data_IF_693741778010
#
_entry.id   IF_693741778010
#
_cell.length_a   1.000
_cell.length_b   1.000
_cell.length_c   1.000
_cell.angle_alpha   90.00
_cell.angle_beta   90.00
_cell.angle_gamma   90.00
#
_symmetry.space_group_name_H-M   'P 1'
#
loop_
_entity.id
_entity.type
_entity.pdbx_description
1 polymer ?
#
# COMPACT_ATOMS: atom_id res chain seq x y z
N UNK A 1 17.55 -37.21 -23.28
CA UNK A 1 17.64 -35.66 -23.52
C UNK A 1 16.73 -34.77 -22.65
N UNK A 2 17.99 -34.47 -22.02
CA UNK A 2 17.12 -33.47 -20.69
C UNK A 2 17.23 -32.18 -21.49
N UNK A 3 15.61 -31.88 -20.95
CA UNK A 3 15.48 -30.02 -21.16
C UNK A 3 14.63 -30.17 -19.92
N UNK A 4 15.07 -29.28 -18.98
CA UNK A 4 15.12 -28.90 -17.77
C UNK A 4 14.96 -27.50 -18.31
N UNK A 5 13.77 -26.92 -17.64
CA UNK A 5 13.42 -25.00 -18.61
C UNK A 5 13.44 -24.62 -17.49
N UNK A 6 14.23 -24.17 -16.57
CA UNK A 6 13.97 -23.40 -15.21
C UNK A 6 13.61 -21.76 -16.10
N UNK A 7 12.53 -21.72 -15.02
CA UNK A 7 12.33 -20.24 -14.79
C UNK A 7 12.74 -19.71 -13.84
N UNK A 8 14.12 -19.47 -13.71
CA UNK A 8 14.50 -18.72 -12.27
C UNK A 8 13.87 -17.34 -12.36
N UNK A 9 12.80 -17.32 -11.41
CA UNK A 9 12.64 -15.89 -11.05
C UNK A 9 13.36 -15.52 -9.85
N UNK A 10 14.60 -15.06 -9.73
CA UNK A 10 14.89 -14.20 -8.95
C UNK A 10 14.40 -14.20 -7.24
N UNK A 11 14.29 -15.23 -6.86
CA UNK A 11 13.06 -15.09 -4.89
C UNK A 11 14.22 -13.96 -4.34
N UNK A 12 13.80 -12.51 -4.62
CA UNK A 12 14.82 -11.40 -4.16
C UNK A 12 13.66 -11.42 -2.72
N UNK A 13 13.31 -11.60 -2.38
CA UNK A 13 12.51 -11.73 -0.99
C UNK A 13 11.31 -10.96 -0.87
N UNK A 14 10.85 -9.90 -1.98
CA UNK A 14 10.15 -9.37 -2.47
C UNK A 14 8.83 -9.36 -2.83
N UNK A 15 7.42 -9.38 -3.00
CA UNK A 15 6.35 -9.17 -2.98
C UNK A 15 5.49 -9.95 -1.93
N UNK A 16 4.68 -10.94 -2.46
CA UNK A 16 3.48 -11.18 -1.39
C UNK A 16 3.64 -12.46 -0.55
N UNK A 17 3.41 -12.13 0.59
CA UNK A 17 4.25 -13.06 1.80
C UNK A 17 3.36 -13.54 2.62
N UNK A 18 3.00 -15.01 3.28
CA UNK A 18 2.60 -15.76 4.02
C UNK A 18 2.15 -14.35 5.31
N UNK A 19 1.06 -14.05 5.92
CA UNK A 19 1.09 -13.64 7.36
C UNK A 19 1.22 -14.35 8.23
N UNK A 20 2.09 -14.03 9.26
CA UNK A 20 3.07 -14.41 9.97
C UNK A 20 1.66 -15.47 11.22
N UNK A 21 1.89 -16.39 12.22
CA UNK A 21 1.55 -16.49 13.18
C UNK A 21 1.03 -15.50 14.18
N UNK A 22 -0.07 -15.32 14.65
CA UNK A 22 -0.61 -14.30 15.45
C UNK A 22 -0.59 -13.24 14.72
N UNK A 23 -0.54 -12.77 13.82
CA UNK A 23 -0.79 -11.14 13.13
C UNK A 23 -2.29 -11.19 12.41
N UNK A 24 -3.01 -12.34 12.56
CA UNK A 24 -4.47 -12.34 11.75
C UNK A 24 -5.35 -12.05 12.54
N UNK A 25 -5.74 -11.11 13.07
CA UNK A 25 -6.94 -10.96 14.04
C UNK A 25 -8.39 -11.53 13.55
N UNK A 26 -8.52 -11.72 12.73
CA UNK A 26 -10.14 -12.21 11.65
C UNK A 26 -10.50 -13.51 11.83
N UNK A 27 -9.26 -14.33 12.46
CA UNK A 27 -9.83 -16.06 11.79
C UNK A 27 -9.99 -16.12 10.73
N UNK A 28 -9.86 -15.78 9.51
CA UNK A 28 -9.89 -15.58 8.11
C UNK A 28 -9.43 -15.61 7.11
N UNK A 29 -9.04 -16.43 6.09
CA UNK A 29 -8.26 -15.94 4.69
C UNK A 29 -7.55 -14.62 4.92
N UNK A 30 -6.53 -13.77 4.79
CA UNK A 30 -6.38 -12.54 4.38
C UNK A 30 -7.15 -12.40 3.17
N UNK A 31 -7.60 -11.16 3.12
CA UNK A 31 -8.09 -10.70 1.63
C UNK A 31 -8.01 -9.00 2.09
N UNK A 32 -7.97 -8.26 1.18
CA UNK A 32 -7.88 -7.00 0.60
C UNK A 32 -9.46 -6.23 0.81
N UNK A 33 -9.91 -6.81 1.56
CA UNK A 33 -11.69 -6.91 1.97
C UNK A 33 -11.67 -6.16 3.11
N UNK A 34 -12.61 -5.03 3.19
CA UNK A 34 -13.65 -4.50 4.45
C UNK A 34 -13.67 -5.46 5.60
N UNK A 35 -12.86 -5.90 6.73
CA UNK A 35 -13.77 -6.44 7.89
C UNK A 35 -12.30 -7.90 7.99
N UNK A 36 -11.55 -7.78 7.12
CA UNK A 36 -10.56 -8.48 6.34
C UNK A 36 -9.56 -8.37 7.26
N UNK A 37 -8.19 -9.37 7.65
CA UNK A 37 -6.75 -9.29 7.79
C UNK A 37 -5.98 -8.72 6.63
N UNK A 38 -5.55 -7.74 6.32
CA UNK A 38 -4.75 -7.36 4.54
C UNK A 38 -3.84 -8.74 4.81
N UNK A 39 -3.84 -8.95 3.18
CA UNK A 39 -2.70 -9.73 2.66
C UNK A 39 -1.39 -8.95 2.97
N UNK A 40 -0.21 -9.99 3.62
CA UNK A 40 0.80 -9.15 3.80
C UNK A 40 1.88 -9.41 2.51
N UNK A 41 2.68 -8.38 2.21
CA UNK A 41 3.68 -8.11 1.43
C UNK A 41 4.84 -7.40 2.11
N UNK A 42 6.28 -7.90 1.47
CA UNK A 42 7.32 -6.90 1.47
C UNK A 42 7.80 -6.91 0.12
N UNK A 43 8.03 -5.50 0.43
CA UNK A 43 8.54 -4.70 -1.12
C UNK A 43 10.04 -3.46 -0.71
N UNK A 44 10.39 -3.57 -1.59
CA UNK A 44 11.93 -2.35 -1.34
C UNK A 44 11.26 -1.04 -1.33
N UNK A 45 11.96 -0.04 -0.97
CA UNK A 45 11.23 0.91 -0.18
C UNK A 45 12.66 1.76 -1.20
N UNK A 46 11.54 3.18 -1.79
CA UNK A 46 12.91 4.26 -2.99
C UNK A 46 13.80 4.52 -1.90
N UNK A 47 13.42 5.41 -0.71
CA UNK A 47 14.43 5.61 0.04
C UNK A 47 14.59 4.90 1.46
N UNK A 48 14.24 4.15 1.56
CA UNK A 48 14.16 2.91 3.26
C UNK A 48 14.52 1.94 3.34
N UNK A 49 14.67 1.39 4.31
CA UNK A 49 14.89 0.06 4.11
C UNK A 49 13.49 -0.49 3.38
N UNK A 50 13.49 -2.15 2.98
CA UNK A 50 12.53 -2.62 2.66
C UNK A 50 11.17 -2.81 4.14
N UNK A 51 10.17 -2.57 3.33
CA UNK A 51 8.97 -2.46 4.45
C UNK A 51 8.03 -4.16 4.19
N UNK A 52 7.76 -4.32 5.59
CA UNK A 52 6.60 -5.34 5.77
C UNK A 52 5.21 -5.13 6.24
N UNK A 53 4.47 -5.34 5.43
CA UNK A 53 3.30 -4.53 6.01
C UNK A 53 2.39 -5.04 7.61
N UNK A 54 2.87 -6.11 7.85
CA UNK A 54 2.84 -7.25 9.38
C UNK A 54 3.19 -6.32 10.55
N UNK A 55 4.67 -6.19 10.05
CA UNK A 55 5.79 -4.98 10.65
C UNK A 55 5.02 -3.58 11.43
N UNK A 56 4.22 -3.35 10.68
CA UNK A 56 3.25 -2.12 10.92
C UNK A 56 2.30 -2.23 11.63
N UNK A 57 1.74 -3.57 12.33
CA UNK A 57 0.90 -4.13 13.67
C UNK A 57 0.82 -3.14 14.56
N UNK A 58 0.04 -2.61 15.37
CA UNK A 58 0.20 -1.38 16.12
C UNK A 58 0.26 0.12 16.02
N UNK A 59 0.08 -0.25 14.35
CA UNK A 59 -0.06 1.46 13.77
C UNK A 59 -1.58 1.66 12.76
N UNK A 60 -2.28 2.29 12.71
CA UNK A 60 -2.91 3.17 11.79
C UNK A 60 -1.72 3.10 10.53
N UNK A 61 -2.42 2.18 9.81
CA UNK A 61 -1.83 2.61 7.88
C UNK A 61 -2.52 2.52 6.94
N UNK A 62 -2.31 3.52 5.72
CA UNK A 62 -3.18 3.84 4.54
C UNK A 62 -2.02 2.93 3.62
N UNK A 63 -2.42 1.81 2.71
CA UNK A 63 -1.94 1.87 2.01
C UNK A 63 -2.43 2.29 0.69
N UNK A 64 -1.60 3.26 -0.51
CA UNK A 64 -2.31 3.56 -1.44
C UNK A 64 -1.12 2.92 -2.99
N UNK A 65 -1.82 2.63 -3.71
CA UNK A 65 -1.97 1.79 -5.47
C UNK A 65 -1.53 2.94 -6.23
N UNK A 66 -0.60 3.48 -6.43
CA UNK A 66 -0.66 4.46 -7.99
C UNK A 66 0.18 4.45 -8.83
N UNK A 67 0.75 4.81 -9.55
CA UNK A 67 1.59 5.45 -10.85
C UNK A 67 2.00 6.60 -11.69
N UNK A 68 2.90 6.98 -11.46
CA UNK A 68 3.41 8.42 -11.66
C UNK A 68 2.39 8.75 -12.85
N UNK A 69 2.19 8.27 -14.12
CA UNK A 69 1.51 8.35 -15.03
C UNK A 69 0.41 8.45 -15.19
N UNK A 70 -0.09 8.08 -13.30
CA UNK A 70 -1.90 8.36 -13.43
C UNK A 70 -2.35 9.24 -13.39
N UNK A 71 -3.03 10.26 -14.29
CA UNK A 71 -3.73 11.10 -14.09
C UNK A 71 -4.54 11.58 -12.82
N UNK A 72 -5.41 10.79 -12.42
CA UNK A 72 -6.45 10.81 -11.16
C UNK A 72 -5.10 10.61 -10.03
N UNK A 73 -4.16 9.60 -10.29
CA UNK A 73 -3.28 9.85 -8.81
C UNK A 73 -2.57 10.68 -8.92
N UNK A 74 -2.46 11.59 -9.80
CA UNK A 74 -0.97 13.41 -9.39
C UNK A 74 -2.41 13.98 -8.59
N UNK A 75 -3.55 14.02 -9.16
CA UNK A 75 -4.71 14.75 -8.36
C UNK A 75 -4.79 14.39 -6.38
N UNK A 76 -4.68 13.31 -6.25
CA UNK A 76 -4.70 12.72 -4.60
C UNK A 76 -3.75 12.77 -3.85
N UNK A 77 -2.43 13.19 -4.83
CA UNK A 77 -1.08 12.76 -4.41
C UNK A 77 -1.29 14.21 -2.88
N UNK A 78 -1.13 15.52 -3.39
CA UNK A 78 -1.15 16.60 -2.70
C UNK A 78 -2.62 15.91 -1.56
N UNK A 79 -3.34 15.48 -1.52
CA UNK A 79 -4.55 14.95 -0.02
C UNK A 79 -3.87 14.20 0.97
N UNK A 80 -3.45 13.29 0.12
CA UNK A 80 -2.67 12.29 0.83
C UNK A 80 -1.67 12.86 1.92
N UNK A 81 -0.45 13.60 1.23
CA UNK A 81 0.53 14.07 2.05
C UNK A 81 0.26 15.09 2.86
N UNK A 82 -0.86 16.19 2.89
CA UNK A 82 -1.54 16.99 3.64
C UNK A 82 -1.97 15.95 4.96
N UNK A 83 -2.43 14.60 5.07
CA UNK A 83 -3.10 13.15 5.78
C UNK A 83 -1.93 12.73 6.64
N UNK A 84 -1.23 12.47 5.58
CA UNK A 84 0.55 12.27 6.62
C UNK A 84 1.16 12.83 7.53
N UNK A 85 0.48 14.35 6.99
CA UNK A 85 1.84 15.32 7.86
C UNK A 85 1.35 15.69 9.37
N UNK A 86 -0.56 15.92 9.03
CA UNK A 86 -1.36 16.09 9.62
C UNK A 86 -1.67 14.83 10.96
N UNK A 87 -1.41 13.89 10.74
CA UNK A 87 -1.32 12.56 11.17
C UNK A 87 -0.23 11.61 11.86
N UNK A 88 0.86 11.91 11.57
CA UNK A 88 1.88 11.57 11.29
C UNK A 88 2.25 11.06 13.33
N UNK A 89 2.23 12.59 13.51
CA UNK A 89 2.67 12.35 14.67
C UNK A 89 1.34 11.56 16.01
N UNK A 90 0.13 11.48 15.58
CA UNK A 90 -0.51 9.98 16.00
C UNK A 90 -0.06 8.77 15.76
N UNK A 91 0.83 8.42 15.02
CA UNK A 91 1.21 6.84 14.31
C UNK A 91 0.68 6.57 13.31
N UNK A 92 0.26 7.75 12.49
CA UNK A 92 -0.08 7.48 10.87
C UNK A 92 0.77 7.08 10.00
N UNK A 93 0.99 5.85 9.74
CA UNK A 93 1.87 5.63 8.57
C UNK A 93 1.40 5.55 7.08
N UNK A 94 1.47 6.49 5.83
CA UNK A 94 1.58 6.23 4.39
C UNK A 94 2.32 5.44 4.09
N UNK A 95 1.55 4.22 3.13
CA UNK A 95 2.29 3.66 2.55
C UNK A 95 1.89 3.76 0.38
N UNK A 96 2.74 4.47 -0.37
CA UNK A 96 2.49 4.82 -1.54
C UNK A 96 3.34 3.71 -2.14
N UNK A 97 2.28 2.45 -3.05
CA UNK A 97 2.67 1.39 -3.31
C UNK A 97 2.60 1.37 -5.28
N UNK A 98 3.56 1.86 -5.61
CA UNK A 98 4.09 2.58 -6.97
C UNK A 98 4.05 0.90 -7.79
N UNK A 99 3.24 1.15 -9.02
CA UNK A 99 2.48 -0.19 -10.06
C UNK A 99 3.87 -0.30 -11.20
N UNK A 100 4.73 -1.23 -10.98
CA UNK A 100 5.49 -1.78 -12.39
C UNK A 100 6.09 -0.59 -12.85
N UNK A 101 6.54 0.94 -12.29
CA UNK A 101 7.61 1.08 -12.69
C UNK A 101 9.17 1.13 -12.25
N UNK A 102 10.11 1.77 -13.04
CA UNK A 102 11.72 2.40 -12.68
C UNK A 102 11.62 3.12 -11.85
N UNK A 103 12.64 3.31 -10.86
CA UNK A 103 13.14 4.53 -10.07
C UNK A 103 13.23 5.66 -10.81
N UNK A 104 13.81 5.57 -12.31
CA UNK A 104 13.35 6.82 -13.09
C UNK A 104 12.73 7.59 -13.26
N UNK A 105 11.47 7.31 -13.18
CA UNK A 105 9.93 7.44 -13.09
C UNK A 105 9.22 7.70 -11.72
N UNK A 106 9.86 7.26 -10.57
CA UNK A 106 9.07 7.48 -9.08
C UNK A 106 9.59 8.46 -8.56
N UNK A 107 11.46 8.44 -8.67
CA UNK A 107 12.51 9.00 -8.27
C UNK A 107 11.82 10.59 -8.14
N UNK A 108 11.92 11.07 -9.23
CA UNK A 108 11.17 12.73 -9.98
C UNK A 108 10.04 13.14 -9.69
N UNK A 109 8.90 12.37 -9.45
CA UNK A 109 6.98 12.22 -9.18
C UNK A 109 7.23 12.31 -7.69
N UNK A 110 8.37 11.69 -6.90
CA UNK A 110 8.25 11.69 -5.71
C UNK A 110 9.03 13.01 -4.77
N UNK A 111 9.85 13.33 -5.45
CA UNK A 111 10.23 14.78 -5.39
C UNK A 111 9.39 15.78 -5.89
N UNK A 112 9.00 15.83 -7.09
CA UNK A 112 8.20 17.23 -7.29
C UNK A 112 6.93 17.22 -6.65
N UNK A 113 6.30 16.18 -6.18
CA UNK A 113 5.53 16.21 -5.13
C UNK A 113 6.33 16.52 -3.71
N UNK A 114 6.68 16.50 -3.67
CA UNK A 114 7.38 16.79 -1.86
C UNK A 114 6.95 15.23 -1.02
N UNK A 115 6.77 13.99 -1.73
CA UNK A 115 6.68 12.69 -0.98
C UNK A 115 7.41 12.84 0.23
N UNK A 116 6.44 12.55 1.44
CA UNK A 116 7.70 12.26 2.71
C UNK A 116 7.49 10.93 3.66
N UNK A 117 6.33 10.43 3.03
CA UNK A 117 6.15 8.80 3.27
C UNK A 117 6.75 7.81 2.61
N UNK A 118 6.89 6.42 3.16
CA UNK A 118 7.59 5.58 2.56
C UNK A 118 7.12 5.11 1.06
N UNK A 119 7.99 5.59 -0.22
CA UNK A 119 7.49 4.95 -1.77
C UNK A 119 7.97 3.41 -1.82
N UNK A 120 7.21 2.57 -2.15
CA UNK A 120 7.47 1.15 -2.74
C UNK A 120 7.41 0.83 -3.87
N UNK A 121 7.95 -0.08 -4.42
CA UNK A 121 7.74 -0.70 -5.77
C UNK A 121 7.17 -2.28 -5.68
N UNK A 122 6.27 -2.21 -6.46
CA UNK A 122 5.70 -3.22 -6.63
C UNK A 122 6.24 -3.45 -8.27
N UNK A 123 7.38 -3.92 -8.25
CA UNK A 123 7.83 -4.35 -9.49
C UNK A 123 6.79 -4.90 -10.35
N UNK A 124 6.58 -6.35 -9.49
CA UNK A 124 5.86 -7.61 -10.76
C UNK A 124 4.72 -7.20 -10.70
N UNK A 125 3.83 -6.42 -10.18
CA UNK A 125 2.65 -6.11 -9.97
C UNK A 125 1.61 -7.27 -9.08
N UNK A 126 2.33 -7.74 -8.66
CA UNK A 126 1.75 -8.97 -6.92
C UNK A 126 1.05 -8.76 -6.33
N UNK A 127 2.00 -7.51 -5.92
CA UNK A 127 0.85 -6.93 -4.73
C UNK A 127 -0.22 -6.59 -4.97
N UNK A 128 -0.20 -5.57 -6.03
CA UNK A 128 -1.56 -5.09 -6.36
C UNK A 128 -2.33 -6.58 -6.71
N UNK A 129 -1.94 -6.86 -7.58
CA UNK A 129 -2.65 -8.74 -7.79
C UNK A 129 -3.41 -9.12 -6.43
N UNK A 130 -2.86 -9.36 -5.60
CA UNK A 130 -3.33 -10.19 -4.33
C UNK A 130 -4.71 -9.04 -3.45
N UNK A 131 -4.17 -7.45 -3.97
CA UNK A 131 -4.97 -6.74 -3.85
C UNK A 131 -6.17 -5.98 -4.33
N UNK A 132 -6.22 -7.36 -5.47
CA UNK A 132 -7.40 -7.15 -6.22
C UNK A 132 -7.04 -6.16 -7.22
N UNK A 133 -6.12 -5.16 -7.20
CA UNK A 133 -6.12 -3.77 -8.50
C UNK A 133 -5.79 -4.75 -9.96
N UNK A 134 -6.92 -4.59 -10.41
CA UNK A 134 -6.91 -5.20 -11.97
C UNK A 134 -6.10 -4.30 -13.16
N UNK A 135 -5.01 -4.22 -12.98
CA UNK A 135 -4.22 -3.46 -13.68
C UNK A 135 -4.48 -1.96 -13.95
N UNK A 136 -2.98 -1.34 -14.38
CA UNK A 136 -3.26 0.06 -14.50
C UNK A 136 -4.41 1.10 -14.82
N UNK A 137 -5.43 0.71 -15.67
CA UNK A 137 -6.48 1.09 -16.26
C UNK A 137 -8.17 1.00 -15.72
N UNK A 138 -7.80 0.16 -14.74
CA UNK A 138 -9.22 -0.70 -13.51
C UNK A 138 -8.93 -0.10 -12.36
N UNK A 139 -7.64 -0.45 -11.69
CA UNK A 139 -7.38 -0.41 -10.26
C UNK A 139 -6.88 0.92 -10.29
N UNK A 140 -6.82 1.84 -10.72
CA UNK A 140 -5.55 2.89 -9.90
C UNK A 140 -6.54 4.18 -10.37
N UNK A 141 -6.09 4.49 -8.91
CA UNK A 141 -5.56 4.78 -7.41
C UNK A 141 -6.32 3.57 -6.78
N UNK A 142 -6.22 3.37 -5.72
CA UNK A 142 -6.78 2.73 -4.41
C UNK A 142 -6.41 2.75 -3.43
N UNK A 143 -6.92 3.32 -2.30
CA UNK A 143 -6.26 3.19 -1.01
C UNK A 143 -7.27 2.28 0.02
N UNK A 144 -6.63 1.83 0.93
CA UNK A 144 -6.76 1.08 1.90
C UNK A 144 -6.86 1.56 3.17
N UNK A 145 -7.34 1.67 3.97
CA UNK A 145 -7.15 1.65 5.72
C UNK A 145 -7.22 0.90 6.62
N UNK A 146 -6.36 0.35 7.15
CA UNK A 146 -5.86 -0.66 7.51
C UNK A 146 -5.66 0.10 9.57
N UNK A 147 -6.43 -0.66 10.50
CA UNK A 147 -6.40 -0.48 11.80
C UNK A 147 -5.19 -1.11 12.45
N UNK A 148 -4.95 -0.52 13.61
CA UNK A 148 -3.81 -1.44 14.29
C UNK A 148 -3.56 -2.33 14.48
N UNK A 149 -4.85 -3.42 14.58
CA UNK A 149 -4.65 -4.84 14.63
C UNK A 149 -4.18 -5.42 13.29
N UNK A 150 -4.90 -4.35 12.14
CA UNK A 150 -4.19 -4.71 10.42
C UNK A 150 -5.01 -5.54 9.86
N UNK A 151 -6.51 -5.02 10.22
CA UNK A 151 -8.18 -5.45 10.04
C UNK A 151 -7.68 -4.13 8.55
N UNK A 152 -8.60 -4.58 7.24
CA UNK A 152 -8.81 -3.31 6.11
C UNK A 152 -10.08 -2.43 7.28
N UNK A 153 -10.35 -1.69 7.03
CA UNK A 153 -11.61 -0.87 7.98
C UNK A 153 -12.12 -0.02 6.68
N UNK A 154 -11.66 0.30 5.78
CA UNK A 154 -11.88 0.64 4.35
C UNK A 154 -11.42 0.63 3.10
N UNK A 155 -11.97 0.24 2.09
CA UNK A 155 -11.75 0.51 0.79
C UNK A 155 -12.18 1.21 -0.38
N UNK A 156 -10.93 2.23 -0.91
CA UNK A 156 -11.56 3.07 -1.70
C UNK A 156 -10.56 2.75 -3.01
N UNK A 157 -11.57 2.78 -3.98
CA UNK A 157 -11.39 2.74 -5.61
C UNK A 157 -11.32 3.57 -5.96
N UNK A 158 -10.59 4.81 -6.94
CA UNK A 158 -10.67 5.61 -7.58
C UNK A 158 -10.03 6.73 -6.72
N UNK A 159 -9.69 7.96 -6.64
CA UNK A 159 -9.02 9.37 -6.24
C UNK A 159 -10.14 9.52 -4.65
N UNK A 160 -8.95 9.27 -4.09
CA UNK A 160 -9.49 10.24 -2.76
C UNK A 160 -9.41 11.58 -2.16
N UNK A 161 -10.09 12.40 -1.56
CA UNK A 161 -10.14 13.60 -1.15
C UNK A 161 -10.38 13.61 0.09
N UNK A 162 -9.82 14.95 0.57
CA UNK A 162 -10.14 15.44 2.14
C UNK A 162 -11.27 14.79 2.63
N UNK A 163 -11.74 14.93 2.11
CA UNK A 163 -13.55 14.44 2.89
C UNK A 163 -13.44 12.76 3.21
N UNK A 164 -13.15 12.15 1.80
CA UNK A 164 -12.61 10.47 1.83
C UNK A 164 -11.67 10.33 2.88
N UNK A 165 -10.41 10.89 3.01
CA UNK A 165 -9.45 11.01 3.55
C UNK A 165 -10.11 10.69 5.40
N UNK A 166 -10.57 11.97 5.26
CA UNK A 166 -11.00 12.14 6.85
C UNK A 166 -12.05 11.06 7.39
N UNK A 167 -12.90 10.28 6.82
CA UNK A 167 -13.98 9.02 7.01
C UNK A 167 -12.81 8.09 6.85
N UNK A 168 -11.71 7.83 6.37
CA UNK A 168 -11.11 6.43 6.80
C UNK A 168 -10.39 6.74 7.57
N UNK A 169 -9.75 7.51 7.91
CA UNK A 169 -8.79 8.19 8.87
C UNK A 169 -9.61 8.00 10.51
N UNK A 170 -10.86 8.45 10.44
CA UNK A 170 -11.80 8.07 11.51
C UNK A 170 -11.75 6.72 11.96
N UNK A 171 -12.06 5.70 10.80
CA UNK A 171 -12.11 4.63 11.45
C UNK A 171 -10.86 3.73 11.95
N UNK A 172 -9.56 4.53 11.81
CA UNK A 172 -8.41 3.43 12.16
C UNK A 172 -7.42 4.60 12.94
N UNK A 173 -7.43 5.62 13.05
CA UNK A 173 -7.03 6.55 14.19
C UNK A 173 -7.78 6.33 15.54
N UNK A 174 -6.79 6.79 16.97
CA UNK A 174 -7.48 6.53 17.98
C UNK A 174 -8.46 7.69 18.45
N UNK A 175 -9.57 7.63 18.74
CA UNK A 175 -10.39 8.77 19.24
C UNK A 175 -11.83 8.90 17.89
N UNK A 176 -11.42 8.06 17.08
CA UNK A 176 -12.77 8.00 16.44
C UNK A 176 -14.02 7.41 16.98
N UNK A 177 -14.70 7.87 17.88
CA UNK A 177 -16.00 7.52 18.58
C UNK A 177 -17.31 7.03 17.28
#
# INVERSE_FOLDING_TARGET
VQADRGGGGEDDGFGVVPLPAGKNPTAQAPSAEEGRAAPDFVLEALDAAPVRLSDLQGKPVIVNFWASWCGPCRTETPELIAAYEKNRAQGLVVLGVNLREADSRVRPFAEDFGIDYPVLFDRRGEVAGAWSIRGPNQGLPASYFIDRQGVVRKVVLGPVSETVLAQGLALILPGGS
#
